data_IF_475600426864
#
_entry.id   IF_475600426864
#
_cell.length_a   1.000
_cell.length_b   1.000
_cell.length_c   1.000
_cell.angle_alpha   90.00
_cell.angle_beta   90.00
_cell.angle_gamma   90.00
#
_symmetry.space_group_name_H-M   'P 1'
#
loop_
_entity.id
_entity.type
_entity.pdbx_description
1 polymer ?
#
# COMPACT_ATOMS: atom_id res chain seq x y z
N UNK A 1 -17.94 46.59 15.97
CA UNK A 1 -16.42 46.20 15.45
C UNK A 1 -15.67 45.16 16.16
N UNK A 2 -15.47 43.99 15.57
CA UNK A 2 -14.92 43.40 15.77
C UNK A 2 -14.65 42.40 14.86
N UNK A 3 -15.27 42.19 13.65
CA UNK A 3 -14.76 41.37 12.33
C UNK A 3 -13.64 41.56 11.88
N UNK A 4 -13.11 43.19 11.69
CA UNK A 4 -11.87 43.53 11.13
C UNK A 4 -10.65 42.72 12.32
N UNK A 5 -10.85 42.12 13.37
CA UNK A 5 -9.37 41.37 13.79
C UNK A 5 -10.22 40.04 13.62
N UNK A 6 -10.86 39.31 13.42
CA UNK A 6 -11.51 37.92 13.31
C UNK A 6 -10.81 37.38 11.62
N UNK A 7 -11.22 38.16 10.79
CA UNK A 7 -10.20 37.75 9.81
C UNK A 7 -8.72 37.60 9.32
N UNK A 8 -7.98 38.09 10.34
CA UNK A 8 -6.57 37.97 9.97
C UNK A 8 -6.69 36.59 11.19
N UNK A 9 -7.32 36.71 12.22
CA UNK A 9 -7.38 35.12 13.16
C UNK A 9 -7.78 34.11 12.46
N UNK A 10 -8.33 33.76 11.48
CA UNK A 10 -9.12 32.96 11.12
C UNK A 10 -7.95 33.19 9.91
N UNK A 11 -6.97 33.81 9.07
CA UNK A 11 -6.18 33.81 7.86
C UNK A 11 -4.73 32.82 8.56
N UNK A 12 -4.22 33.09 10.13
CA UNK A 12 -3.52 32.61 10.83
C UNK A 12 -3.82 30.70 11.06
N UNK A 13 -5.19 30.96 11.44
CA UNK A 13 -5.36 29.87 11.96
C UNK A 13 -5.57 28.64 10.60
N UNK A 14 -5.98 29.06 9.56
CA UNK A 14 -5.84 28.25 8.04
C UNK A 14 -4.38 27.65 7.97
N UNK A 15 -3.64 28.81 7.95
CA UNK A 15 -1.83 28.42 7.42
C UNK A 15 -1.36 27.57 8.57
N UNK A 16 -1.45 27.82 9.42
CA UNK A 16 -1.19 26.60 10.46
C UNK A 16 -1.54 25.09 10.52
N UNK A 17 -2.93 25.07 9.52
CA UNK A 17 -3.16 24.23 9.49
C UNK A 17 -2.70 23.28 8.23
N UNK A 18 -2.71 24.38 7.31
CA UNK A 18 -1.79 23.35 6.16
C UNK A 18 -0.52 23.37 6.10
N UNK A 19 0.32 23.85 7.41
CA UNK A 19 1.55 23.69 7.78
C UNK A 19 1.55 22.22 8.60
N UNK A 20 0.22 21.58 9.23
CA UNK A 20 0.29 20.49 9.90
C UNK A 20 0.78 19.49 9.18
N UNK A 21 -0.56 19.63 7.82
CA UNK A 21 -0.95 18.57 6.89
C UNK A 21 0.41 17.73 6.07
N UNK A 22 1.08 18.87 6.13
CA UNK A 22 2.24 18.77 5.07
C UNK A 22 3.89 17.90 5.42
N UNK A 23 3.24 17.08 6.74
CA UNK A 23 3.94 16.10 7.32
C UNK A 23 3.81 14.77 6.82
N UNK A 24 3.51 14.45 5.52
CA UNK A 24 2.96 13.50 5.27
C UNK A 24 4.19 13.35 3.53
N UNK A 25 5.28 12.37 3.34
CA UNK A 25 5.63 12.19 2.30
C UNK A 25 4.69 11.18 1.28
N UNK A 26 4.01 12.45 0.13
CA UNK A 26 2.89 11.60 -1.09
C UNK A 26 3.96 11.13 -2.17
N UNK A 27 4.47 9.75 -1.72
CA UNK A 27 5.37 9.54 -2.87
C UNK A 27 4.19 9.57 -4.41
N UNK A 28 4.98 10.04 -4.99
CA UNK A 28 4.95 10.08 -6.48
C UNK A 28 3.52 10.02 -7.20
N UNK A 29 3.21 10.66 -8.54
CA UNK A 29 1.98 10.38 -8.87
C UNK A 29 2.20 9.39 -10.34
N UNK A 30 1.66 8.42 -9.85
CA UNK A 30 1.50 7.36 -11.12
C UNK A 30 0.58 6.04 -9.71
N UNK A 31 -0.18 6.12 -9.17
CA UNK A 31 -1.50 5.50 -9.44
C UNK A 31 -2.46 5.45 -9.63
N UNK A 32 -2.58 5.12 -11.17
CA UNK A 32 -4.27 4.84 -11.76
C UNK A 32 -5.21 4.37 -11.00
N UNK A 33 -5.74 4.76 -9.93
CA UNK A 33 -6.87 4.13 -9.37
C UNK A 33 -7.88 3.50 -10.35
N UNK A 34 -7.45 2.43 -10.53
CA UNK A 34 -8.88 1.92 -11.42
C UNK A 34 -9.87 1.34 -10.41
N UNK A 35 -10.32 2.00 -9.63
CA UNK A 35 -11.52 1.07 -8.86
C UNK A 35 -12.43 0.45 -10.44
N UNK A 36 -12.55 -0.64 -10.33
CA UNK A 36 -14.31 -1.14 -11.24
C UNK A 36 -14.03 -1.44 -12.67
N UNK A 37 -13.55 -2.44 -12.90
CA UNK A 37 -14.27 -3.77 -13.53
C UNK A 37 -14.40 -4.71 -13.00
N UNK A 38 -15.87 -5.43 -12.81
CA UNK A 38 -16.38 -6.91 -12.50
C UNK A 38 -16.17 -7.11 -14.18
N UNK A 39 -14.84 -8.21 -14.53
CA UNK A 39 -14.52 -8.33 -15.36
C UNK A 39 -14.42 -9.78 -15.09
N UNK A 40 -15.54 -10.70 -15.39
CA UNK A 40 -16.09 -12.16 -15.78
C UNK A 40 -14.66 -12.72 -15.38
N UNK A 41 -13.84 -13.48 -14.82
CA UNK A 41 -12.63 -14.38 -14.85
C UNK A 41 -11.20 -14.30 -14.50
N UNK A 42 -11.45 -13.38 -13.50
CA UNK A 42 -9.78 -13.41 -13.04
C UNK A 42 -10.16 -13.06 -11.35
N UNK A 43 -9.19 -13.96 -10.61
CA UNK A 43 -9.47 -13.72 -9.10
C UNK A 43 -8.81 -12.55 -8.77
N UNK A 44 -9.70 -12.22 -7.40
CA UNK A 44 -9.03 -11.20 -7.03
C UNK A 44 -7.49 -11.47 -6.53
N UNK A 45 -6.88 -10.04 -6.84
CA UNK A 45 -5.29 -9.98 -6.93
C UNK A 45 -5.11 -10.71 -5.41
N UNK A 46 -4.15 -11.64 -4.72
CA UNK A 46 -3.63 -11.66 -3.69
C UNK A 46 -1.87 -10.62 -3.57
N UNK A 47 -1.78 -9.55 -2.70
CA UNK A 47 -0.37 -9.06 -2.57
C UNK A 47 -0.05 -9.68 -0.98
N UNK A 48 1.67 -10.71 -1.52
CA UNK A 48 1.97 -11.26 -0.31
C UNK A 48 3.21 -10.59 -0.07
N UNK A 49 3.36 -10.38 0.97
CA UNK A 49 5.16 -10.31 1.28
C UNK A 49 5.69 -11.35 1.94
N UNK A 50 7.08 -11.40 1.10
CA UNK A 50 8.09 -12.79 1.26
C UNK A 50 9.30 -11.90 1.65
N UNK A 51 10.28 -12.81 2.33
CA UNK A 51 12.01 -11.64 2.60
C UNK A 51 12.59 -13.08 2.10
N UNK A 52 13.92 -13.06 2.17
CA UNK A 52 14.85 -13.99 1.92
C UNK A 52 15.34 -14.88 2.52
N UNK A 53 14.36 -15.51 3.44
CA UNK A 53 15.09 -16.47 4.18
C UNK A 53 14.08 -17.51 3.28
N UNK A 54 15.12 -18.55 3.30
CA UNK A 54 15.14 -19.96 2.04
C UNK A 54 13.90 -20.56 2.56
N UNK A 55 12.99 -20.60 3.50
CA UNK A 55 11.45 -21.22 3.57
C UNK A 55 10.68 -20.68 3.16
N UNK A 56 10.86 -19.81 2.11
CA UNK A 56 9.93 -18.50 1.81
C UNK A 56 10.47 -19.03 0.10
N UNK A 57 11.04 -19.77 -0.38
CA UNK A 57 11.44 -19.98 -1.77
C UNK A 57 10.29 -20.62 -2.46
N UNK A 58 9.89 -21.77 -1.93
CA UNK A 58 8.58 -22.06 -2.93
C UNK A 58 7.74 -21.73 -3.33
N UNK A 59 7.23 -20.27 -2.52
CA UNK A 59 6.06 -19.26 -3.02
C UNK A 59 6.85 -18.53 -5.00
N UNK A 60 8.29 -18.10 -4.96
CA UNK A 60 9.03 -17.66 -5.94
C UNK A 60 8.55 -18.74 -7.24
N UNK A 61 9.08 -19.93 -6.75
CA UNK A 61 9.12 -21.26 -7.18
C UNK A 61 7.63 -21.79 -8.42
N UNK A 62 6.70 -21.81 -7.16
CA UNK A 62 5.21 -21.67 -7.34
C UNK A 62 4.89 -20.57 -8.47
N UNK A 63 5.00 -19.19 -7.98
CA UNK A 63 4.74 -18.42 -9.50
C UNK A 63 5.91 -18.27 -10.73
N UNK A 64 7.08 -18.66 -10.66
CA UNK A 64 7.85 -19.30 -11.87
C UNK A 64 7.34 -20.63 -12.55
N UNK A 65 6.74 -21.31 -12.00
CA UNK A 65 6.57 -22.59 -12.32
C UNK A 65 4.69 -22.55 -12.74
N UNK A 66 4.27 -21.40 -12.87
CA UNK A 66 3.07 -21.08 -13.41
C UNK A 66 1.83 -21.38 -12.39
N UNK A 67 2.22 -21.80 -11.04
CA UNK A 67 1.03 -22.96 -10.51
C UNK A 67 -0.13 -22.36 -9.91
N UNK A 68 0.19 -20.91 -9.44
CA UNK A 68 -0.57 -20.22 -9.18
C UNK A 68 -1.64 -19.60 -10.85
N UNK A 69 -1.67 -19.47 -11.72
CA UNK A 69 -2.42 -19.33 -12.07
C UNK A 69 -3.04 -20.59 -13.10
N UNK A 70 -2.27 -21.57 -12.80
CA UNK A 70 -3.00 -22.55 -13.41
C UNK A 70 -4.13 -23.54 -12.49
N UNK A 71 -4.14 -22.88 -10.75
CA UNK A 71 -4.90 -23.11 -10.04
C UNK A 71 -6.07 -21.78 -10.07
N UNK A 72 -6.03 -21.13 -11.58
CA UNK A 72 -6.75 -19.60 -11.07
C UNK A 72 -6.89 -18.57 -9.97
N UNK A 73 -5.51 -18.69 -9.53
CA UNK A 73 -4.94 -17.87 -8.54
C UNK A 73 -4.18 -16.36 -8.71
N UNK A 74 -4.45 -15.21 -8.71
CA UNK A 74 -3.73 -14.20 -9.16
C UNK A 74 -2.87 -13.41 -7.96
N UNK A 75 -1.77 -13.88 -8.01
CA UNK A 75 -0.78 -13.64 -6.61
C UNK A 75 0.13 -12.97 -7.45
N UNK A 76 0.89 -11.47 -6.59
CA UNK A 76 1.58 -10.68 -6.38
C UNK A 76 2.38 -10.76 -5.32
N UNK A 77 3.88 -11.55 -5.66
CA UNK A 77 5.32 -11.87 -4.60
C UNK A 77 5.46 -10.49 -4.60
N UNK A 78 6.00 -9.92 -3.00
CA UNK A 78 6.40 -8.58 -3.08
C UNK A 78 7.98 -8.60 -2.36
N UNK A 79 8.71 -8.83 -2.49
CA UNK A 79 10.32 -8.93 -1.92
C UNK A 79 10.30 -7.51 -0.80
N UNK A 80 10.95 -8.10 0.68
CA UNK A 80 11.03 -7.18 1.42
C UNK A 80 12.58 -7.25 1.88
N UNK A 81 13.29 -6.59 2.08
CA UNK A 81 14.88 -7.14 3.02
C UNK A 81 14.75 -6.77 4.24
N UNK A 82 13.92 -5.75 5.18
CA UNK A 82 13.65 -5.41 6.13
C UNK A 82 11.94 -6.17 6.70
N UNK A 83 12.74 -6.70 7.80
CA UNK A 83 10.96 -7.18 8.82
C UNK A 83 10.51 -6.08 9.31
N UNK A 84 10.73 -4.46 9.41
CA UNK A 84 10.08 -3.74 9.97
C UNK A 84 8.79 -3.02 9.16
N UNK A 85 9.52 -3.13 7.55
CA UNK A 85 8.82 -2.79 6.89
C UNK A 85 7.49 -3.58 5.76
N UNK A 86 8.21 -4.78 5.92
CA UNK A 86 6.92 -6.09 5.62
C UNK A 86 5.74 -5.61 6.62
N UNK A 87 5.88 -5.43 8.04
CA UNK A 87 5.45 -5.17 9.14
C UNK A 87 4.49 -3.98 8.92
N UNK A 88 4.85 -3.03 8.66
CA UNK A 88 4.60 -1.61 8.11
C UNK A 88 3.29 -1.93 6.99
N UNK A 89 3.75 -2.58 5.92
CA UNK A 89 3.13 -2.59 4.38
C UNK A 89 2.00 -3.56 4.94
N UNK A 90 1.73 -4.27 5.88
CA UNK A 90 1.18 -5.73 6.30
C UNK A 90 0.18 -4.37 7.06
N UNK A 91 0.54 -4.06 7.85
CA UNK A 91 -0.81 -3.03 8.68
C UNK A 91 -1.19 -2.16 8.30
N UNK A 92 -0.62 -1.28 7.53
CA UNK A 92 -1.38 -0.22 6.30
C UNK A 92 -2.34 -0.67 5.36
N UNK A 93 -2.28 -2.31 5.39
CA UNK A 93 -3.30 -3.13 4.35
C UNK A 93 -3.16 -3.01 2.98
N UNK A 94 -1.58 -2.77 2.70
CA UNK A 94 -0.93 -2.47 1.50
C UNK A 94 -0.59 -4.32 0.69
N UNK A 95 -0.68 -5.49 1.75
CA UNK A 95 -0.36 -6.66 1.71
C UNK A 95 -1.63 -7.37 2.23
N UNK A 96 -2.22 -8.44 1.66
CA UNK A 96 -2.95 -9.75 2.12
C UNK A 96 -2.54 -10.61 3.23
N UNK A 97 -1.22 -10.65 2.61
CA UNK A 97 -0.54 -12.02 3.64
C UNK A 97 0.88 -11.71 3.85
N UNK A 98 1.62 -12.20 4.59
CA UNK A 98 3.13 -11.75 4.92
C UNK A 98 3.65 -12.68 5.02
N UNK A 99 4.99 -13.39 4.76
CA UNK A 99 5.76 -14.78 4.85
C UNK A 99 7.07 -14.10 5.41
N UNK A 100 7.20 -13.84 7.12
CA UNK A 100 8.25 -12.81 7.19
C UNK A 100 8.10 -13.61 8.87
N UNK A 101 9.68 -13.72 9.15
CA UNK A 101 10.26 -14.33 10.32
C UNK A 101 11.16 -13.59 11.20
#
# INVERSE_FOLDING_TARGET
>A
MKIRKLLPLCVVFVLSLVLTISCNPTTDPDVTDSQGSLGTGASAKIVMGYSNWPGWWPWAIAKEAGLFAENGVNVELKWFDGYLESMQALAAGRLDANCQT
#
